data_IF_210612269873
#
_entry.id   IF_210612269873
#
_cell.length_a   1.000
_cell.length_b   1.000
_cell.length_c   1.000
_cell.angle_alpha   90.00
_cell.angle_beta   90.00
_cell.angle_gamma   90.00
#
_symmetry.space_group_name_H-M   'P 1'
#
loop_
_entity.id
_entity.type
_entity.pdbx_description
1 polymer ?
#
# COMPACT_ATOMS: atom_id res chain seq x y z
N UNK A 1 -19.42 3.93 23.66
CA UNK A 1 -20.27 4.77 25.21
C UNK A 1 -21.34 4.88 24.90
N UNK A 2 -21.91 5.23 23.95
CA UNK A 2 -23.62 4.81 24.13
C UNK A 2 -24.27 3.87 25.19
N UNK A 3 -23.70 2.31 25.04
CA UNK A 3 -24.19 1.45 25.70
C UNK A 3 -24.27 2.04 27.12
N UNK A 4 -22.84 2.36 27.56
CA UNK A 4 -22.50 3.25 28.95
C UNK A 4 -23.51 4.08 29.34
N UNK A 5 -24.11 5.21 28.07
CA UNK A 5 -24.92 6.11 28.84
C UNK A 5 -26.43 5.92 28.74
N UNK A 6 -26.56 4.93 28.06
CA UNK A 6 -27.87 4.05 28.03
C UNK A 6 -28.23 3.80 29.56
N UNK A 7 -27.29 2.95 30.18
CA UNK A 7 -27.34 1.89 31.22
C UNK A 7 -27.43 2.84 32.28
N UNK A 8 -26.37 4.05 32.27
CA UNK A 8 -26.65 4.82 33.43
C UNK A 8 -27.72 6.02 33.39
N UNK A 9 -28.46 6.24 32.51
CA UNK A 9 -30.10 6.70 32.49
C UNK A 9 -30.62 6.07 32.47
N UNK A 10 -30.83 4.54 32.32
CA UNK A 10 -32.14 3.68 32.54
C UNK A 10 -31.99 3.25 34.46
N UNK A 11 -30.97 3.09 34.56
CA UNK A 11 -30.79 3.12 36.48
C UNK A 11 -31.30 4.31 36.98
N UNK A 12 -30.57 5.59 36.64
CA UNK A 12 -31.36 6.46 37.45
C UNK A 12 -32.86 6.98 37.24
N UNK A 13 -33.65 6.45 36.16
CA UNK A 13 -35.23 6.69 35.65
C UNK A 13 -36.02 5.60 35.97
N UNK A 14 -35.40 4.39 36.50
CA UNK A 14 -36.11 3.46 37.28
C UNK A 14 -37.14 3.35 38.26
N UNK A 15 -36.59 4.56 39.30
CA UNK A 15 -37.71 4.67 40.61
C UNK A 15 -38.79 5.53 39.69
N UNK A 16 -38.67 6.31 38.74
CA UNK A 16 -40.04 7.14 38.16
C UNK A 16 -40.74 6.09 37.34
N UNK A 17 -40.14 4.75 36.88
CA UNK A 17 -41.10 3.74 35.86
C UNK A 17 -41.04 4.41 34.66
N UNK A 18 -40.09 5.34 34.33
CA UNK A 18 -39.59 5.27 32.43
C UNK A 18 -38.28 4.54 32.32
N UNK A 19 -38.51 3.80 31.37
CA UNK A 19 -37.90 3.05 30.37
C UNK A 19 -37.09 3.58 29.45
N UNK A 20 -36.02 3.58 29.16
CA UNK A 20 -35.28 4.17 28.19
C UNK A 20 -34.64 3.47 26.74
N UNK A 21 -35.55 3.70 25.85
CA UNK A 21 -35.04 2.62 24.56
C UNK A 21 -34.01 3.11 23.94
N UNK A 22 -33.72 4.06 23.89
CA UNK A 22 -32.22 4.49 22.60
C UNK A 22 -31.78 5.69 23.17
N UNK A 23 -30.68 5.87 22.79
CA UNK A 23 -29.90 6.49 23.51
C UNK A 23 -28.78 7.03 22.42
N UNK A 24 -29.27 8.43 21.57
CA UNK A 24 -28.14 8.79 20.62
C UNK A 24 -27.52 10.12 20.83
N UNK A 25 -25.92 10.53 21.18
CA UNK A 25 -25.24 11.99 20.73
C UNK A 25 -25.34 12.58 19.68
N UNK A 26 -26.07 13.74 19.96
CA UNK A 26 -26.63 14.77 19.06
C UNK A 26 -25.35 15.42 18.48
N UNK A 27 -24.60 16.04 20.02
CA UNK A 27 -23.55 16.95 19.41
C UNK A 27 -22.39 16.99 20.13
N UNK A 28 -21.17 16.93 19.92
CA UNK A 28 -20.21 16.84 20.44
C UNK A 28 -19.42 18.27 20.48
N UNK A 29 -18.98 19.52 20.93
CA UNK A 29 -18.01 20.30 20.80
C UNK A 29 -17.04 20.70 21.49
N UNK A 30 -15.91 19.94 21.08
CA UNK A 30 -14.71 20.38 21.19
C UNK A 30 -13.83 21.80 21.08
N UNK A 31 -13.49 22.35 21.89
CA UNK A 31 -12.37 24.04 21.35
C UNK A 31 -12.08 24.17 20.45
N UNK A 32 -12.15 25.03 19.46
CA UNK A 32 -11.45 25.14 18.14
C UNK A 32 -10.13 24.76 18.58
N UNK A 33 -8.78 25.11 19.24
CA UNK A 33 -7.78 25.01 19.70
C UNK A 33 -7.56 23.28 19.59
N UNK A 34 -8.38 22.81 20.27
CA UNK A 34 -7.71 21.67 20.43
C UNK A 34 -8.07 20.76 19.20
N UNK A 35 -9.43 20.96 18.72
CA UNK A 35 -9.34 20.39 17.41
C UNK A 35 -8.56 20.37 16.48
N UNK A 36 -7.57 21.75 15.98
CA UNK A 36 -6.51 21.57 15.28
C UNK A 36 -5.33 21.08 16.12
N UNK A 37 -5.19 20.93 17.02
CA UNK A 37 -3.79 20.29 17.54
C UNK A 37 -4.14 18.27 17.12
N UNK A 38 -5.35 17.91 17.34
CA UNK A 38 -5.68 16.92 17.04
C UNK A 38 -5.47 16.34 15.81
N UNK A 39 -6.20 17.57 14.86
CA UNK A 39 -5.96 17.42 12.99
C UNK A 39 -4.40 17.03 13.48
N UNK A 40 -3.54 18.14 13.51
CA UNK A 40 -2.08 18.22 13.11
C UNK A 40 -1.50 16.86 13.88
N UNK A 41 -1.72 16.49 14.57
CA UNK A 41 -1.00 15.43 15.48
C UNK A 41 -1.77 13.89 14.69
N UNK A 42 -3.09 13.97 14.59
CA UNK A 42 -3.50 12.73 13.62
C UNK A 42 -3.22 12.76 12.22
N UNK A 43 -2.53 13.59 11.42
CA UNK A 43 -2.12 13.79 10.10
C UNK A 43 -0.73 13.52 10.16
N UNK A 44 0.17 13.98 11.42
CA UNK A 44 1.79 13.43 11.38
C UNK A 44 1.80 11.96 11.82
N UNK A 45 0.63 11.57 12.36
CA UNK A 45 1.00 10.39 13.16
C UNK A 45 0.38 9.50 11.72
N UNK A 46 -0.12 10.17 10.91
CA UNK A 46 -0.80 8.79 9.38
C UNK A 46 0.02 9.51 8.36
N UNK A 47 1.07 9.96 8.13
CA UNK A 47 2.11 10.00 7.60
C UNK A 47 3.14 9.60 7.78
N UNK A 48 3.41 9.57 9.15
CA UNK A 48 4.69 8.26 9.82
C UNK A 48 4.67 7.52 9.04
N UNK A 49 3.40 7.01 9.58
CA UNK A 49 2.64 5.66 9.41
C UNK A 49 2.81 5.04 7.47
N UNK A 50 2.31 5.88 6.75
CA UNK A 50 2.33 5.98 5.70
C UNK A 50 3.79 5.40 5.22
N UNK A 51 4.79 6.55 5.52
CA UNK A 51 6.24 6.33 5.06
C UNK A 51 7.00 4.65 5.62
N UNK A 52 6.12 4.46 6.90
CA UNK A 52 6.71 2.76 7.22
C UNK A 52 6.10 1.91 5.97
N UNK A 53 5.11 1.74 6.11
CA UNK A 53 4.23 1.03 5.35
C UNK A 53 4.72 1.23 3.66
N UNK A 54 5.34 2.23 3.30
CA UNK A 54 5.61 2.20 1.99
C UNK A 54 7.39 1.51 1.80
N UNK A 55 8.06 2.08 3.06
CA UNK A 55 9.45 1.44 3.06
C UNK A 55 9.50 -0.29 3.19
N UNK A 56 8.41 -0.46 4.15
CA UNK A 56 8.79 -2.01 4.50
C UNK A 56 8.06 -2.44 2.97
N UNK A 57 7.02 -2.24 2.24
CA UNK A 57 6.24 -2.69 0.99
C UNK A 57 7.97 -2.42 -0.08
N UNK A 58 8.40 -1.50 -0.33
CA UNK A 58 9.50 -1.64 -0.93
C UNK A 58 10.80 -2.66 -0.47
N UNK A 59 11.19 -2.97 0.67
CA UNK A 59 11.93 -4.08 1.05
C UNK A 59 11.03 -4.95 0.82
N UNK A 60 9.59 -5.66 0.94
CA UNK A 60 9.42 -6.67 0.56
C UNK A 60 9.52 -7.28 -1.05
N UNK A 61 8.92 -5.87 -1.47
CA UNK A 61 9.05 -5.74 -3.37
C UNK A 61 10.53 -6.44 -3.79
N UNK A 62 11.51 -5.47 -3.28
CA UNK A 62 12.97 -5.91 -3.47
C UNK A 62 13.50 -7.17 -3.37
N UNK A 63 13.00 -7.85 -2.13
CA UNK A 63 12.90 -9.24 -2.28
C UNK A 63 12.78 -10.23 -3.25
N UNK A 64 11.40 -9.85 -3.42
CA UNK A 64 10.88 -11.21 -4.26
C UNK A 64 11.43 -10.45 -5.81
N UNK A 65 11.92 -9.29 -6.08
CA UNK A 65 12.99 -9.30 -7.13
C UNK A 65 14.17 -9.92 -7.20
N UNK A 66 14.55 -9.53 -6.32
CA UNK A 66 15.65 -10.72 -5.95
C UNK A 66 15.76 -12.58 -6.06
N UNK A 67 15.17 -12.71 -5.50
CA UNK A 67 14.42 -14.30 -5.55
C UNK A 67 14.26 -14.47 -6.90
N UNK A 68 13.30 -13.87 -7.27
CA UNK A 68 12.88 -14.14 -9.12
C UNK A 68 14.44 -13.92 -10.20
N UNK A 69 15.10 -13.39 -9.45
CA UNK A 69 16.48 -12.46 -10.26
C UNK A 69 17.34 -14.63 -9.93
N UNK A 70 17.45 -14.49 -8.84
CA UNK A 70 18.79 -15.45 -8.44
C UNK A 70 18.03 -16.96 -9.18
N UNK A 71 16.41 -17.51 -9.19
CA UNK A 71 16.15 -18.41 -10.10
C UNK A 71 16.33 -18.22 -11.96
N UNK A 72 16.11 -17.19 -11.93
CA UNK A 72 16.62 -16.69 -13.38
C UNK A 72 17.88 -17.05 -13.86
N UNK A 73 18.67 -16.84 -13.09
CA UNK A 73 19.92 -17.17 -13.39
C UNK A 73 20.24 -18.44 -13.28
N UNK A 74 19.67 -19.01 -12.18
CA UNK A 74 19.69 -21.13 -12.51
C UNK A 74 19.42 -21.14 -13.67
N UNK A 75 17.99 -21.04 -13.82
CA UNK A 75 18.03 -21.31 -15.46
C UNK A 75 18.01 -20.33 -16.45
N UNK A 76 19.67 -20.19 -17.41
CA UNK A 76 19.37 -19.36 -18.22
C UNK A 76 18.14 -19.51 -19.50
N UNK A 77 17.58 -20.44 -19.88
CA UNK A 77 16.59 -20.06 -20.58
C UNK A 77 15.25 -19.90 -20.22
N UNK A 78 14.87 -19.01 -19.01
CA UNK A 78 13.98 -18.49 -18.16
C UNK A 78 14.40 -17.13 -18.98
N UNK A 79 15.59 -16.36 -18.82
CA UNK A 79 16.00 -15.04 -19.84
C UNK A 79 15.75 -15.11 -20.68
N UNK A 80 16.01 -16.24 -21.58
CA UNK A 80 15.34 -16.09 -23.01
C UNK A 80 14.04 -16.07 -23.53
N UNK A 81 13.53 -16.94 -22.18
CA UNK A 81 12.01 -16.91 -22.55
C UNK A 81 10.83 -15.63 -22.08
N UNK A 82 12.30 -15.01 -21.13
CA UNK A 82 11.68 -13.58 -20.84
C UNK A 82 11.62 -12.43 -21.68
N UNK A 83 12.78 -12.79 -22.44
CA UNK A 83 13.08 -11.70 -23.51
C UNK A 83 12.28 -11.68 -24.82
N UNK A 84 11.73 -13.05 -25.20
CA UNK A 84 11.06 -13.34 -26.09
C UNK A 84 9.66 -12.50 -25.36
N UNK A 85 9.15 -12.81 -24.30
CA UNK A 85 7.58 -12.19 -24.45
C UNK A 85 7.61 -11.24 -24.18
N UNK A 86 8.68 -10.02 -23.30
CA UNK A 86 8.71 -8.65 -23.51
C UNK A 86 9.18 -8.38 -25.24
N UNK A 87 9.85 -8.76 -26.26
CA UNK A 87 9.11 -8.46 -27.58
C UNK A 87 7.71 -8.75 -28.09
N UNK A 88 7.36 -10.15 -27.29
CA UNK A 88 5.65 -10.01 -27.84
C UNK A 88 5.32 -8.73 -27.44
N UNK A 89 5.18 -8.26 -26.29
CA UNK A 89 4.31 -7.36 -25.58
C UNK A 89 4.88 -6.22 -25.94
N UNK A 90 5.84 -5.95 -26.52
CA UNK A 90 6.01 -4.41 -27.45
C UNK A 90 5.77 -4.84 -28.74
N UNK A 91 5.81 -5.52 -29.73
CA UNK A 91 5.05 -6.14 -31.06
C UNK A 91 3.56 -6.01 -30.81
N UNK A 92 2.73 -5.72 -29.89
CA UNK A 92 2.05 -6.01 -29.84
C UNK A 92 0.92 -3.90 -29.53
N UNK A 93 2.18 -3.30 -29.33
CA UNK A 93 2.09 -2.06 -28.56
C UNK A 93 1.82 -1.35 -29.85
N UNK A 94 2.18 -1.81 -31.51
CA UNK A 94 2.05 -1.05 -32.48
C UNK A 94 2.79 0.14 -32.88
N UNK A 95 4.11 -0.19 -32.16
CA UNK A 95 4.78 1.22 -32.00
C UNK A 95 6.16 0.62 -33.10
N UNK A 96 6.49 1.27 -34.36
CA UNK A 96 6.91 1.26 -35.47
C UNK A 96 8.22 1.18 -35.24
N UNK A 97 9.34 1.95 -33.99
CA UNK A 97 10.51 1.88 -33.62
C UNK A 97 11.01 0.71 -32.93
N UNK A 98 11.43 -0.38 -33.27
CA UNK A 98 11.80 -1.64 -31.78
C UNK A 98 13.28 -0.77 -31.57
N UNK A 99 13.67 -0.31 -30.65
CA UNK A 99 14.90 -0.25 -29.88
C UNK A 99 15.61 -1.23 -29.48
N UNK A 100 16.87 -2.26 -30.43
CA UNK A 100 16.93 -3.71 -29.84
C UNK A 100 18.72 -3.63 -29.21
N UNK A 101 18.20 -3.04 -27.88
CA UNK A 101 19.39 -3.62 -26.85
C UNK A 101 20.03 -5.20 -27.20
N UNK A 102 21.34 -4.84 -28.02
CA UNK A 102 21.98 -6.11 -27.90
C UNK A 102 22.82 -6.40 -27.06
N UNK A 103 23.21 -7.43 -26.37
CA UNK A 103 23.90 -7.82 -25.49
C UNK A 103 25.13 -7.67 -25.85
N UNK A 104 26.18 -7.06 -25.11
CA UNK A 104 27.18 -6.20 -25.16
C UNK A 104 27.96 -7.97 -25.68
N UNK A 105 27.84 -9.15 -24.40
CA UNK A 105 28.26 -10.24 -25.50
C UNK A 105 28.50 -10.87 -26.73
N UNK A 106 27.40 -10.15 -26.93
CA UNK A 106 27.13 -10.80 -28.48
C UNK A 106 28.46 -9.89 -29.21
N UNK A 107 28.54 -8.61 -28.94
CA UNK A 107 29.48 -8.02 -29.51
C UNK A 107 30.72 -8.15 -29.04
N UNK A 108 31.41 -8.82 -27.80
CA UNK A 108 32.60 -9.29 -27.07
C UNK A 108 32.72 -10.50 -28.85
N UNK A 109 32.41 -11.04 -29.31
CA UNK A 109 33.00 -12.08 -30.41
C UNK A 109 33.05 -11.70 -31.71
N UNK A 110 32.56 -10.10 -31.70
CA UNK A 110 32.88 -9.45 -32.77
C UNK A 110 33.88 -8.61 -32.83
N UNK A 111 34.58 -7.89 -31.40
CA UNK A 111 35.70 -7.45 -31.07
C UNK A 111 37.13 -7.99 -30.63
N UNK A 112 36.85 -9.46 -30.13
CA UNK A 112 37.53 -10.70 -30.80
C UNK A 112 38.86 -10.85 -31.76
N UNK A 113 39.53 -10.12 -32.46
CA UNK A 113 40.14 -10.22 -33.56
C UNK A 113 41.44 -10.31 -33.24
#
# INVERSE_FOLDING_TARGET
MASSIQSALDEATDPWGVKVERVEVKDVRLPVQLQRAMAAEAEAAREARAKVIAAEGEQKASRALKEAADVMCETPAALQLRYLQTLNTISAEKNSTIIFPLPIDMLQGFLKK
#
